data_IF_433656602703
#
_entry.id   IF_433656602703
#
_cell.length_a   1.000
_cell.length_b   1.000
_cell.length_c   1.000
_cell.angle_alpha   90.00
_cell.angle_beta   90.00
_cell.angle_gamma   90.00
#
_symmetry.space_group_name_H-M   'P 1'
#
loop_
_entity.id
_entity.type
_entity.pdbx_description
1 polymer ?
#
# COMPACT_ATOMS: atom_id res chain seq x y z
N UNK A 1 23.92 18.14 -33.64
CA UNK A 1 23.25 18.71 -32.31
C UNK A 1 21.87 17.90 -32.21
N UNK A 2 21.45 16.85 -31.46
CA UNK A 2 20.71 16.02 -30.81
C UNK A 2 19.52 17.13 -30.40
N UNK A 3 18.77 17.86 -31.19
CA UNK A 3 17.78 18.55 -30.60
C UNK A 3 17.13 18.45 -29.15
N UNK A 4 16.76 19.22 -28.45
CA UNK A 4 16.20 19.17 -26.96
C UNK A 4 14.69 18.39 -27.31
N UNK A 5 15.06 16.79 -26.92
CA UNK A 5 13.53 16.37 -26.52
C UNK A 5 12.94 17.26 -25.84
N UNK A 6 11.86 17.37 -25.81
CA UNK A 6 10.74 17.91 -24.81
C UNK A 6 9.58 16.42 -24.18
N UNK A 7 9.72 17.00 -22.81
CA UNK A 7 9.07 15.79 -22.37
C UNK A 7 7.11 15.77 -22.76
N UNK A 8 6.82 14.40 -23.13
CA UNK A 8 5.11 14.26 -23.17
C UNK A 8 4.56 14.18 -21.67
N UNK A 9 4.27 15.63 -21.75
CA UNK A 9 3.21 15.85 -20.06
C UNK A 9 1.91 14.82 -20.11
N UNK A 10 2.13 13.74 -20.88
CA UNK A 10 0.57 13.11 -21.35
C UNK A 10 -0.14 12.50 -19.84
N UNK A 11 0.28 12.10 -18.92
CA UNK A 11 -0.37 12.06 -17.64
C UNK A 11 -0.28 10.47 -17.31
N UNK A 12 -1.53 10.56 -16.07
CA UNK A 12 -1.75 8.99 -16.61
C UNK A 12 -2.92 8.55 -17.30
N UNK A 13 -2.54 7.16 -18.18
CA UNK A 13 -4.01 6.70 -19.13
C UNK A 13 -5.51 6.64 -18.56
N UNK A 14 -6.54 7.31 -19.04
CA UNK A 14 -7.73 6.85 -19.13
C UNK A 14 -8.12 5.41 -18.44
N UNK A 15 -8.77 5.05 -17.18
CA UNK A 15 -8.80 3.82 -16.56
C UNK A 15 -10.48 3.40 -17.15
N UNK A 16 -10.85 4.20 -18.02
CA UNK A 16 -12.16 3.71 -18.66
C UNK A 16 -12.41 2.50 -19.48
N UNK A 17 -11.16 2.98 -20.90
CA UNK A 17 -10.78 1.71 -21.84
C UNK A 17 -10.75 0.30 -20.85
N UNK A 18 -10.05 0.24 -20.21
CA UNK A 18 -9.57 -0.99 -19.00
C UNK A 18 -10.11 -1.54 -18.14
N UNK A 19 -11.61 -1.07 -17.95
CA UNK A 19 -12.84 -1.63 -17.13
C UNK A 19 -13.35 -3.06 -17.34
N UNK A 20 -13.76 -3.81 -16.74
CA UNK A 20 -14.55 -4.97 -17.11
C UNK A 20 -15.81 -4.50 -18.23
N UNK A 21 -16.03 -5.37 -19.09
CA UNK A 21 -17.52 -4.46 -20.21
C UNK A 21 -18.84 -4.39 -18.86
N UNK A 22 -19.20 -5.05 -18.35
CA UNK A 22 -20.18 -4.65 -17.48
C UNK A 22 -19.83 -3.60 -16.58
N UNK A 23 -18.71 -3.44 -16.04
CA UNK A 23 -18.51 -2.24 -15.23
C UNK A 23 -18.98 -1.03 -15.95
N UNK A 24 -18.40 -1.03 -17.23
CA UNK A 24 -18.60 0.33 -18.47
C UNK A 24 -20.38 0.53 -18.56
N UNK A 25 -20.80 -0.84 -18.94
CA UNK A 25 -22.28 -0.83 -19.57
C UNK A 25 -23.19 -0.46 -18.32
N UNK A 26 -22.73 -0.37 -17.21
CA UNK A 26 -23.77 0.05 -15.62
C UNK A 26 -23.12 0.79 -15.07
N UNK A 27 -22.11 1.59 -15.69
CA UNK A 27 -21.09 2.75 -15.10
C UNK A 27 -21.86 3.79 -14.80
N UNK A 28 -22.62 4.20 -13.15
CA UNK A 28 -22.90 5.24 -12.41
C UNK A 28 -24.45 4.66 -11.99
N UNK A 29 -24.37 3.26 -12.70
CA UNK A 29 -25.78 2.61 -12.75
C UNK A 29 -26.12 1.96 -11.66
N UNK A 30 -25.47 1.63 -10.36
CA UNK A 30 -25.43 0.53 -9.34
C UNK A 30 -26.78 0.23 -8.75
N UNK A 31 -27.45 -0.53 -8.69
CA UNK A 31 -28.45 -0.52 -7.55
C UNK A 31 -28.32 -0.61 -5.96
N UNK A 32 -27.37 -1.77 -5.64
CA UNK A 32 -27.19 -2.01 -4.79
C UNK A 32 -25.72 -3.30 -4.58
N UNK A 33 -25.06 -3.44 -3.52
CA UNK A 33 -23.83 -4.49 -3.20
C UNK A 33 -24.62 -5.36 -2.24
N UNK A 34 -24.09 -6.61 -2.14
CA UNK A 34 -24.39 -7.66 -0.98
C UNK A 34 -22.63 -8.57 -1.15
N UNK A 35 -22.63 -9.18 -0.30
CA UNK A 35 -21.69 -10.18 0.22
C UNK A 35 -22.18 -11.74 0.31
N UNK A 36 -22.03 -12.51 -0.87
CA UNK A 36 -22.66 -13.80 -1.30
C UNK A 36 -21.22 -14.79 -0.18
N UNK A 37 -20.03 -14.20 0.23
CA UNK A 37 -19.39 -15.15 1.02
C UNK A 37 -17.93 -13.89 0.97
N UNK A 38 -17.02 -14.97 2.08
CA UNK A 38 -15.76 -13.83 2.28
C UNK A 38 -14.96 -13.85 1.26
N UNK A 39 -14.32 -12.96 1.12
CA UNK A 39 -13.92 -12.68 0.10
C UNK A 39 -14.93 -12.17 -1.67
N UNK A 40 -15.85 -12.46 -1.48
CA UNK A 40 -16.70 -12.20 -2.59
C UNK A 40 -17.83 -11.08 -2.45
N UNK A 41 -17.71 -9.96 -3.22
CA UNK A 41 -18.48 -8.83 -3.41
C UNK A 41 -19.68 -9.45 -4.58
N UNK A 42 -20.67 -8.92 -4.66
CA UNK A 42 -21.48 -8.83 -5.88
C UNK A 42 -22.41 -7.87 -5.87
N UNK A 43 -21.85 -7.10 -6.63
CA UNK A 43 -22.75 -5.25 -7.42
C UNK A 43 -23.79 -5.45 -8.40
N UNK A 44 -25.45 -5.24 -7.99
CA UNK A 44 -26.02 -5.82 -8.88
C UNK A 44 -26.41 -3.90 -9.27
N UNK A 45 -26.70 -3.81 -10.43
CA UNK A 45 -27.40 -2.75 -11.32
C UNK A 45 -28.81 -2.68 -11.61
N UNK A 46 -29.54 -1.43 -11.92
CA UNK A 46 -30.66 -1.06 -11.61
C UNK A 46 -31.50 -1.87 -12.98
N UNK A 47 -30.64 -2.54 -14.51
CA UNK A 47 -31.32 -3.15 -15.08
C UNK A 47 -31.34 -4.20 -14.35
N UNK A 48 -30.70 -4.76 -13.52
CA UNK A 48 -30.77 -5.95 -12.94
C UNK A 48 -29.36 -7.20 -13.27
N UNK A 49 -28.88 -6.75 -14.56
CA UNK A 49 -27.48 -7.06 -14.59
C UNK A 49 -26.37 -6.96 -13.46
N UNK A 50 -25.56 -8.31 -12.92
CA UNK A 50 -24.79 -8.62 -11.61
C UNK A 50 -23.30 -8.60 -12.45
N UNK A 51 -22.40 -8.21 -11.05
CA UNK A 51 -20.82 -8.33 -11.27
C UNK A 51 -20.38 -9.22 -10.12
N UNK A 52 -19.62 -9.89 -9.56
CA UNK A 52 -18.79 -10.35 -8.62
C UNK A 52 -17.85 -9.98 -9.04
N UNK A 53 -16.81 -9.69 -7.81
CA UNK A 53 -15.57 -9.12 -7.68
C UNK A 53 -14.73 -10.09 -6.63
N UNK A 54 -13.76 -11.11 -6.80
CA UNK A 54 -12.97 -12.06 -6.04
C UNK A 54 -12.24 -11.22 -5.24
N UNK A 55 -11.74 -10.97 -4.39
CA UNK A 55 -10.59 -9.74 -3.78
C UNK A 55 -9.55 -11.15 -3.28
N UNK A 56 -8.27 -11.10 -3.37
CA UNK A 56 -7.35 -11.63 -2.47
C UNK A 56 -6.36 -10.78 -2.25
N UNK A 57 -5.68 -11.19 -1.09
CA UNK A 57 -4.56 -10.71 -0.70
C UNK A 57 -3.18 -10.47 -1.55
N UNK A 58 -1.87 -9.82 -1.45
CA UNK A 58 -1.18 -9.87 -2.11
C UNK A 58 -0.14 -9.04 -1.37
N UNK A 59 1.15 -9.25 -1.42
CA UNK A 59 2.38 -8.69 -0.91
C UNK A 59 2.52 -7.42 -0.84
N UNK A 60 1.83 -6.53 -1.74
CA UNK A 60 2.36 -5.13 -2.19
C UNK A 60 3.72 -5.20 -3.09
N UNK A 61 4.67 -5.21 -2.48
CA UNK A 61 5.84 -5.26 -3.32
C UNK A 61 5.75 -7.28 -3.78
N UNK A 62 6.05 -6.85 -5.02
CA UNK A 62 5.53 -8.09 -6.28
C UNK A 62 7.11 -7.97 -7.07
N UNK A 63 7.18 -8.99 -7.77
CA UNK A 63 8.31 -8.79 -9.24
C UNK A 63 6.78 -9.35 -10.42
N UNK A 64 7.68 -9.22 -11.02
CA UNK A 64 6.87 -9.12 -12.71
C UNK A 64 6.48 -10.56 -12.63
N UNK A 65 7.37 -11.69 -12.28
CA UNK A 65 6.47 -12.77 -12.39
C UNK A 65 5.05 -13.10 -11.76
N UNK A 66 4.94 -12.48 -10.71
CA UNK A 66 4.00 -12.38 -9.66
C UNK A 66 2.74 -11.33 -10.21
N UNK A 67 3.07 -10.49 -10.63
CA UNK A 67 2.55 -9.51 -11.85
C UNK A 67 1.54 -10.52 -12.70
N UNK A 68 2.58 -11.03 -13.71
CA UNK A 68 2.53 -12.00 -15.07
C UNK A 68 1.34 -13.35 -14.41
N UNK A 69 1.60 -13.80 -13.67
CA UNK A 69 0.96 -15.10 -12.94
C UNK A 69 -0.41 -14.36 -13.03
N UNK A 70 -0.52 -13.22 -11.93
CA UNK A 70 -1.91 -12.54 -12.09
C UNK A 70 -2.68 -12.57 -13.14
N UNK A 71 -2.28 -11.84 -14.19
CA UNK A 71 -2.41 -11.74 -15.18
C UNK A 71 -3.36 -12.60 -16.06
N UNK A 72 -2.24 -14.14 -15.71
CA UNK A 72 -2.34 -15.20 -16.55
C UNK A 72 -3.96 -15.96 -15.85
N UNK A 73 -4.14 -15.52 -14.15
CA UNK A 73 -5.52 -15.80 -13.84
C UNK A 73 -6.59 -15.23 -14.48
N UNK A 74 -6.10 -14.04 -14.69
CA UNK A 74 -7.50 -12.87 -14.75
C UNK A 74 -7.78 -13.69 -16.19
N UNK A 75 -7.06 -13.57 -16.99
CA UNK A 75 -7.26 -14.12 -18.67
C UNK A 75 -7.87 -15.38 -18.81
N UNK A 76 -7.70 -16.89 -17.63
CA UNK A 76 -8.39 -17.86 -17.84
C UNK A 76 -9.22 -17.80 -16.87
N UNK A 77 -9.54 -17.03 -15.86
CA UNK A 77 -11.06 -17.81 -14.97
C UNK A 77 -11.13 -16.19 -14.24
N UNK A 78 -10.94 -15.04 -15.11
CA UNK A 78 -12.23 -13.74 -14.60
C UNK A 78 -12.03 -12.16 -16.10
N UNK A 79 -12.32 -13.17 -17.14
CA UNK A 79 -12.60 -12.17 -18.28
C UNK A 79 -11.50 -11.17 -18.58
N UNK A 80 -10.30 -11.49 -18.08
CA UNK A 80 -9.08 -10.71 -18.52
C UNK A 80 -8.53 -9.13 -18.04
N UNK A 81 -9.96 -8.88 -16.89
CA UNK A 81 -9.67 -7.74 -15.86
C UNK A 81 -9.98 -7.64 -14.56
N UNK A 82 -8.83 -7.25 -14.22
CA UNK A 82 -8.04 -6.99 -12.31
C UNK A 82 -8.19 -5.47 -12.15
N UNK A 83 -8.08 -5.35 -10.68
CA UNK A 83 -7.83 -4.02 -10.34
C UNK A 83 -7.19 -3.87 -9.09
N UNK A 84 -6.40 -3.05 -8.49
CA UNK A 84 -6.48 -3.40 -7.01
C UNK A 84 -6.84 -2.17 -5.82
N UNK A 85 -6.58 -2.42 -5.01
CA UNK A 85 -7.98 -1.59 -4.23
C UNK A 85 -6.49 -0.73 -3.43
N UNK A 86 -6.93 0.16 -2.95
CA UNK A 86 -6.31 1.49 -2.39
C UNK A 86 -5.55 0.74 -1.13
N UNK A 87 -5.68 -0.56 -0.42
CA UNK A 87 -4.78 -1.58 0.34
C UNK A 87 -3.87 -2.57 -0.57
N UNK A 88 -3.80 -2.44 -1.77
CA UNK A 88 -3.00 -3.56 -2.71
C UNK A 88 -3.28 -4.63 -2.58
N UNK A 89 -4.36 -5.46 -1.84
CA UNK A 89 -5.39 -6.19 -2.57
C UNK A 89 -5.39 -6.28 -3.74
N UNK A 90 -5.96 -7.20 -4.54
CA UNK A 90 -6.36 -7.51 -6.11
C UNK A 90 -7.62 -7.88 -5.54
N UNK A 91 -8.20 -7.32 -6.76
CA UNK A 91 -9.82 -7.76 -7.19
C UNK A 91 -10.21 -8.30 -8.90
N UNK A 92 -10.20 -9.54 -8.74
CA UNK A 92 -11.42 -9.96 -10.00
C UNK A 92 -12.58 -9.99 -10.10
N UNK A 93 -12.98 -9.39 -11.39
CA UNK A 93 -14.26 -9.14 -12.03
C UNK A 93 -14.95 -9.96 -13.00
N UNK A 94 -15.48 -10.43 -12.71
CA UNK A 94 -16.86 -11.73 -13.62
C UNK A 94 -18.14 -11.50 -13.43
N UNK A 95 -18.55 -11.42 -14.46
CA UNK A 95 -19.94 -10.82 -15.06
C UNK A 95 -20.65 -12.81 -15.02
N UNK A 96 -20.18 -13.53 -14.73
CA UNK A 96 -20.45 -14.70 -14.64
C UNK A 96 -20.44 -15.71 -13.49
N UNK A 97 -21.51 -15.91 -12.17
CA UNK A 97 -21.19 -16.56 -11.13
C UNK A 97 -20.42 -17.62 -10.68
N UNK A 98 -20.71 -18.28 -12.87
CA UNK A 98 -20.11 -19.93 -12.34
C UNK A 98 -18.76 -19.66 -12.56
N UNK A 99 -18.50 -18.26 -12.38
CA UNK A 99 -16.34 -18.52 -12.85
C UNK A 99 -16.41 -17.91 -11.28
N UNK A 100 -16.83 -17.48 -10.25
CA UNK A 100 -16.45 -17.32 -8.78
C UNK A 100 -15.71 -18.36 -8.47
N UNK A 101 -16.11 -19.65 -8.13
CA UNK A 101 -15.62 -20.82 -7.45
C UNK A 101 -13.99 -21.06 -8.10
N UNK A 102 -14.02 -21.58 -9.16
CA UNK A 102 -12.87 -21.81 -9.92
C UNK A 102 -12.07 -20.83 -9.55
N UNK A 103 -12.63 -19.66 -9.84
CA UNK A 103 -11.22 -18.51 -9.57
C UNK A 103 -10.73 -18.59 -8.39
N UNK A 104 -11.53 -18.41 -7.04
CA UNK A 104 -11.11 -18.27 -6.25
C UNK A 104 -10.49 -20.12 -5.25
N UNK A 105 -11.09 -20.74 -6.13
CA UNK A 105 -10.11 -22.31 -6.23
C UNK A 105 -8.63 -21.84 -6.93
N UNK A 106 -8.47 -21.39 -7.40
CA UNK A 106 -7.25 -21.21 -8.27
C UNK A 106 -6.12 -19.81 -7.79
N UNK A 107 -6.96 -19.18 -7.20
CA UNK A 107 -5.95 -18.10 -6.29
C UNK A 107 -5.49 -18.52 -5.13
N UNK A 108 -6.36 -19.75 -4.74
CA UNK A 108 -5.74 -20.14 -2.99
C UNK A 108 -4.48 -20.70 -3.49
N UNK A 109 -5.14 -21.92 -4.47
CA UNK A 109 -3.80 -22.56 -4.85
C UNK A 109 -2.60 -21.95 -5.57
N UNK A 110 -2.48 -21.01 -6.26
CA UNK A 110 -1.67 -20.18 -6.12
C UNK A 110 -0.99 -19.43 -5.17
N UNK A 111 -1.38 -19.54 -3.76
CA UNK A 111 -1.31 -18.71 -2.81
C UNK A 111 -1.46 -17.10 -2.94
N UNK A 112 -3.21 -16.72 -3.16
CA UNK A 112 -3.47 -15.62 -2.89
C UNK A 112 -4.55 -16.18 -2.11
N UNK A 113 -4.47 -15.69 -0.76
CA UNK A 113 -5.51 -15.51 -0.07
C UNK A 113 -6.63 -14.89 -0.30
N UNK A 114 -7.76 -15.50 -0.49
CA UNK A 114 -9.48 -14.96 -0.83
C UNK A 114 -10.07 -14.40 0.16
N UNK A 115 -10.07 -13.22 0.19
CA UNK A 115 -10.74 -12.58 1.62
C UNK A 115 -10.16 -10.82 2.09
N UNK A 116 -10.58 -10.35 3.36
CA UNK A 116 -10.37 -9.41 3.32
C UNK A 116 -11.15 -8.19 3.23
N UNK A 117 -12.76 -8.89 2.86
CA UNK A 117 -14.04 -8.08 3.01
C UNK A 117 -14.67 -8.34 4.11
N UNK A 118 -15.62 -7.67 4.01
CA UNK A 118 -16.71 -6.99 5.55
C UNK A 118 -16.25 -6.73 6.61
N UNK A 119 -16.98 -7.65 7.95
CA UNK A 119 -15.80 -7.71 8.90
C UNK A 119 -14.64 -8.23 9.50
N UNK A 120 -13.83 -7.66 8.92
CA UNK A 120 -12.55 -8.79 8.69
C UNK A 120 -11.29 -7.70 9.02
N UNK A 121 -9.64 -8.24 8.93
CA UNK A 121 -8.50 -7.21 9.48
C UNK A 121 -8.32 -7.66 7.66
N UNK A 122 -8.68 -6.45 6.88
CA UNK A 122 -7.91 -6.27 5.40
C UNK A 122 -6.33 -6.35 5.69
N UNK A 123 -6.24 -6.79 4.51
CA UNK A 123 -4.10 -6.32 4.52
C UNK A 123 -3.87 -5.27 4.72
N UNK A 124 -2.42 -5.21 5.21
CA UNK A 124 -1.77 -3.94 6.23
C UNK A 124 -0.76 -3.40 5.78
N UNK A 125 -1.62 -2.21 5.01
CA UNK A 125 -1.38 -0.93 4.02
C UNK A 125 0.10 -0.90 5.10
N UNK A 126 1.78 -0.38 3.95
CA UNK A 126 2.92 -0.32 4.87
C UNK A 126 3.65 0.35 3.59
N UNK A 127 4.96 -0.01 4.02
CA UNK A 127 5.98 1.68 3.37
C UNK A 127 7.24 0.49 2.46
N UNK A 128 7.78 1.25 2.96
CA UNK A 128 9.24 0.60 1.74
C UNK A 128 10.18 -0.24 2.89
N UNK A 129 10.22 0.44 4.07
CA UNK A 129 11.31 -0.30 5.17
C UNK A 129 12.85 0.18 5.02
N UNK A 130 13.05 -1.54 5.28
CA UNK A 130 15.24 -1.78 4.88
C UNK A 130 15.08 -1.87 3.23
N UNK A 131 14.14 -2.52 2.29
CA UNK A 131 14.19 -2.85 0.56
C UNK A 131 14.48 -1.75 0.45
N UNK A 132 14.02 -0.53 0.38
CA UNK A 132 14.62 0.80 -0.02
C UNK A 132 14.60 2.25 0.33
N UNK A 133 13.84 2.28 1.55
CA UNK A 133 13.83 4.09 2.38
C UNK A 133 15.65 4.13 2.83
N UNK A 134 16.03 5.48 2.90
CA UNK A 134 17.43 5.67 3.44
C UNK A 134 17.17 6.02 5.00
N UNK A 135 15.99 6.00 5.27
CA UNK A 135 15.51 6.71 7.15
C UNK A 135 14.59 5.54 7.76
N UNK A 136 14.23 4.37 7.38
CA UNK A 136 14.35 3.01 8.13
C UNK A 136 14.28 3.43 9.84
N UNK A 137 13.22 3.19 10.43
CA UNK A 137 13.76 2.63 11.99
C UNK A 137 13.79 0.96 12.44
N UNK A 138 12.90 0.75 11.13
CA UNK A 138 12.21 -1.07 11.01
C UNK A 138 12.06 -1.17 9.18
N UNK A 139 11.85 -2.60 9.08
CA UNK A 139 11.97 -3.13 7.67
C UNK A 139 9.84 -2.86 8.10
N UNK A 140 9.45 -2.93 6.56
CA UNK A 140 7.74 -2.51 6.28
C UNK A 140 7.74 -3.99 6.09
N UNK A 141 8.52 -4.94 4.85
CA UNK A 141 7.22 -6.30 4.36
C UNK A 141 7.61 -7.81 5.51
N UNK A 142 9.05 -7.45 6.14
CA UNK A 142 9.31 -8.60 7.05
C UNK A 142 8.22 -8.53 8.20
N UNK A 143 7.91 -6.99 9.49
CA UNK A 143 7.00 -7.04 9.82
C UNK A 143 5.31 -6.86 9.38
N UNK A 144 5.51 -6.64 8.30
CA UNK A 144 3.74 -7.07 7.84
C UNK A 144 3.22 -8.55 7.50
N UNK A 145 4.60 -9.36 6.61
CA UNK A 145 4.49 -10.96 6.37
C UNK A 145 4.47 -11.68 8.17
N UNK A 146 4.99 -10.92 9.40
CA UNK A 146 4.82 -11.48 10.77
C UNK A 146 3.33 -11.29 10.96
N UNK A 147 2.84 -10.18 10.86
CA UNK A 147 1.75 -10.01 11.07
C UNK A 147 0.74 -10.29 10.45
N UNK A 148 0.76 -10.62 8.92
CA UNK A 148 -0.38 -11.25 8.24
C UNK A 148 -0.38 -12.71 8.46
N UNK A 149 0.55 -13.67 9.38
CA UNK A 149 0.76 -14.52 9.30
C UNK A 149 -0.05 -14.77 10.73
N UNK A 150 -0.44 -14.24 11.61
CA UNK A 150 -1.02 -14.23 12.86
C UNK A 150 -2.16 -13.73 12.78
N UNK A 151 -2.73 -12.75 11.76
CA UNK A 151 -4.27 -12.23 11.29
C UNK A 151 -4.47 -12.47 10.52
N UNK A 152 -3.99 -14.55 9.70
CA UNK A 152 -4.19 -14.71 9.02
C UNK A 152 -5.84 -15.30 9.06
N UNK A 153 -6.33 -15.99 10.08
CA UNK A 153 -7.51 -15.97 10.49
C UNK A 153 -8.56 -14.77 10.31
N UNK A 154 -8.41 -13.83 10.58
CA UNK A 154 -8.70 -12.90 10.48
C UNK A 154 -9.10 -11.85 9.48
N UNK A 155 -8.24 -12.16 8.31
CA UNK A 155 -8.22 -12.13 7.03
C UNK A 155 -9.23 -12.62 6.37
N UNK A 156 -9.46 -14.05 6.66
CA UNK A 156 -10.32 -15.27 6.04
C UNK A 156 -11.62 -15.47 6.28
N UNK A 157 -11.88 -14.98 7.48
CA UNK A 157 -13.62 -14.19 8.26
C UNK A 157 -13.81 -13.14 8.42
N UNK A 158 -15.13 -13.04 8.21
CA UNK A 158 -15.91 -11.92 8.84
C UNK A 158 -16.64 -12.30 10.01
N UNK A 159 -15.61 -12.49 10.91
CA UNK A 159 -15.81 -12.86 12.39
C UNK A 159 -16.27 -11.28 13.45
N UNK A 160 -15.07 -10.10 12.93
CA UNK A 160 -14.98 -9.16 13.99
C UNK A 160 -16.21 -8.30 14.16
N UNK A 161 -16.29 -7.50 15.16
CA UNK A 161 -17.54 -6.31 15.35
C UNK A 161 -18.14 -5.47 14.48
N UNK A 162 -16.62 -5.09 13.51
CA UNK A 162 -16.79 -4.16 12.39
C UNK A 162 -14.86 -4.54 11.66
N UNK A 163 -15.08 -3.71 10.08
CA UNK A 163 -14.02 -4.03 9.71
C UNK A 163 -12.13 -3.28 10.36
N UNK A 164 -11.91 -3.96 10.48
CA UNK A 164 -10.38 -2.96 11.15
C UNK A 164 -9.03 -3.07 9.64
N UNK A 165 -8.73 -1.64 9.84
CA UNK A 165 -7.77 -1.29 9.30
C UNK A 165 -6.05 -1.32 9.58
N UNK A 166 -5.26 -1.77 9.72
CA UNK A 166 -4.15 -1.70 10.51
C UNK A 166 -3.14 -1.16 9.26
N UNK A 167 -2.06 -0.11 9.85
CA UNK A 167 -1.28 0.33 9.17
C UNK A 167 0.05 0.26 9.70
N UNK A 168 1.16 0.23 8.96
CA UNK A 168 2.63 0.35 9.56
C UNK A 168 3.26 1.08 8.92
N UNK A 169 4.54 2.03 9.78
CA UNK A 169 5.19 2.76 8.73
C UNK A 169 6.32 2.69 9.61
N UNK A 170 7.91 2.44 8.63
CA UNK A 170 8.84 2.33 8.93
C UNK A 170 9.29 3.20 10.03
N UNK A 171 9.12 4.46 9.73
CA UNK A 171 9.66 5.77 10.67
C UNK A 171 8.77 6.96 10.82
N UNK A 172 8.22 8.09 11.74
CA UNK A 172 7.63 8.97 12.34
C UNK A 172 7.15 9.15 10.45
N UNK A 173 7.54 9.82 9.82
CA UNK A 173 7.20 10.35 8.14
C UNK A 173 6.02 9.77 7.98
N UNK A 174 5.41 8.34 8.34
CA UNK A 174 4.48 7.89 8.45
C UNK A 174 3.85 7.99 6.75
N UNK A 175 4.61 7.29 5.92
CA UNK A 175 4.23 7.70 4.25
C UNK A 175 3.08 6.01 4.33
N UNK A 176 2.64 5.36 5.46
CA UNK A 176 1.68 4.29 5.73
C UNK A 176 0.01 4.47 5.40
N UNK A 177 -0.17 5.70 5.99
CA UNK A 177 -1.50 6.24 6.35
C UNK A 177 -1.90 6.43 7.51
N UNK A 178 -2.88 6.20 7.72
CA UNK A 178 -4.22 6.25 9.23
C UNK A 178 -4.52 4.82 9.13
N UNK A 179 -4.68 3.99 9.69
CA UNK A 179 -5.91 3.07 10.22
C UNK A 179 -6.48 3.38 11.78
N UNK A 180 -6.89 1.98 11.77
CA UNK A 180 -7.71 2.29 13.40
C UNK A 180 -6.67 1.65 14.49
N UNK A 181 -5.41 0.95 14.04
CA UNK A 181 -4.23 0.67 14.24
C UNK A 181 -2.96 1.02 13.89
N UNK A 182 -2.48 2.28 14.15
CA UNK A 182 -1.39 2.25 13.17
C UNK A 182 0.15 2.07 13.96
N UNK A 183 0.45 1.33 13.91
CA UNK A 183 2.24 1.25 14.03
C UNK A 183 2.90 2.01 13.67
N UNK A 184 3.76 2.90 14.15
CA UNK A 184 4.75 3.70 13.55
C UNK A 184 6.15 4.03 14.79
N UNK A 185 6.94 3.12 13.84
CA UNK A 185 8.27 3.62 14.29
C UNK A 185 8.98 5.03 15.13
N UNK A 186 9.62 4.94 15.91
CA UNK A 186 10.07 5.87 16.63
C UNK A 186 11.75 5.95 16.52
N UNK A 187 12.18 6.33 16.66
CA UNK A 187 13.98 6.86 16.45
C UNK A 187 14.46 6.77 17.92
N UNK A 188 14.75 6.62 19.31
CA UNK A 188 14.43 6.74 20.57
C UNK A 188 16.69 7.60 21.18
N UNK A 189 17.22 7.94 19.79
CA UNK A 189 18.16 8.71 19.50
C UNK A 189 18.42 9.57 19.04
N UNK A 190 19.38 10.74 19.13
CA UNK A 190 18.89 11.85 18.79
C UNK A 190 20.18 11.37 17.82
N UNK A 191 19.73 12.48 16.20
CA UNK A 191 20.90 12.01 15.11
C UNK A 191 22.66 11.47 15.52
N UNK A 192 23.19 10.76 14.93
CA UNK A 192 24.58 11.19 15.13
C UNK A 192 25.12 12.12 14.07
N UNK A 193 25.53 12.93 13.89
CA UNK A 193 25.96 14.44 12.84
C UNK A 193 27.39 13.76 12.48
N UNK A 194 27.59 13.71 11.13
CA UNK A 194 29.09 13.07 10.34
C UNK A 194 29.46 14.72 9.91
N UNK A 195 30.05 15.26 10.94
CA UNK A 195 30.78 16.78 10.70
C UNK A 195 31.44 17.41 9.68
N UNK A 196 32.30 16.03 9.07
CA UNK A 196 33.16 15.89 7.82
C UNK A 196 32.31 16.24 5.87
N UNK A 197 30.96 16.15 6.25
CA UNK A 197 30.03 16.22 5.71
C UNK A 197 29.01 17.26 5.48
N UNK A 198 28.67 17.64 6.58
CA UNK A 198 27.89 18.64 6.89
C UNK A 198 27.91 20.23 5.91
N UNK A 199 29.50 20.86 6.16
CA UNK A 199 29.59 21.68 5.45
C UNK A 199 29.69 21.43 3.99
N UNK A 200 29.03 20.33 3.68
CA UNK A 200 29.45 20.53 1.83
C UNK A 200 28.31 19.83 1.36
N UNK A 201 27.23 18.91 1.98
CA UNK A 201 25.73 18.11 1.38
C UNK A 201 25.02 19.46 2.50
N UNK A 202 25.01 19.71 3.20
CA UNK A 202 23.91 20.37 3.72
C UNK A 202 23.67 21.71 3.89
N UNK A 203 22.84 22.16 3.40
CA UNK A 203 21.66 23.56 3.70
C UNK A 203 21.53 23.50 5.50
N UNK A 204 22.30 24.33 6.06
CA UNK A 204 22.39 23.97 7.11
C UNK A 204 21.01 25.13 7.68
N UNK A 205 20.98 26.13 7.31
CA UNK A 205 19.64 26.80 7.72
C UNK A 205 18.10 26.42 7.42
N UNK A 206 18.66 25.64 6.55
CA UNK A 206 17.29 24.76 6.56
C UNK A 206 16.91 23.22 7.03
N UNK A 207 18.26 22.83 7.52
CA UNK A 207 18.41 21.91 8.57
C UNK A 207 17.91 22.21 10.07
N UNK A 208 18.18 23.13 10.80
CA UNK A 208 18.05 23.94 12.08
C UNK A 208 16.16 24.16 11.73
N UNK A 209 15.79 25.00 10.88
CA UNK A 209 14.73 25.40 10.85
C UNK A 209 13.59 23.93 10.52
N UNK A 210 14.06 22.79 10.49
CA UNK A 210 13.47 21.61 10.36
C UNK A 210 13.21 21.31 11.34
N UNK A 211 13.92 21.76 12.50
CA UNK A 211 13.97 20.77 14.15
C UNK A 211 12.15 21.65 14.09
N UNK A 212 11.26 20.59 14.96
CA UNK A 212 10.16 21.58 15.35
C UNK A 212 10.41 21.73 16.71
N UNK A 213 11.47 21.36 17.55
CA UNK A 213 11.77 21.97 19.08
C UNK A 213 12.96 22.53 19.19
N UNK A 214 13.12 23.04 18.39
CA UNK A 214 14.76 24.11 18.21
C UNK A 214 16.05 23.23 18.62
N UNK A 215 15.93 21.97 18.53
CA UNK A 215 17.21 21.23 19.44
C UNK A 215 18.32 21.40 18.24
N UNK A 216 18.41 21.41 17.28
CA UNK A 216 19.30 21.81 16.05
C UNK A 216 19.68 22.73 16.26
N UNK A 217 21.09 23.64 15.89
CA UNK A 217 21.88 24.68 16.29
C UNK A 217 23.16 25.23 15.24
N UNK A 218 23.47 25.71 14.46
CA UNK A 218 24.39 26.10 14.31
C UNK A 218 25.40 25.69 15.30
N UNK A 219 26.97 25.60 14.58
CA UNK A 219 28.48 25.08 15.59
C UNK A 219 29.37 25.48 14.61
N UNK A 220 30.80 25.26 15.09
CA UNK A 220 32.36 25.35 14.99
C UNK A 220 32.66 24.10 15.01
N UNK A 221 33.19 22.89 14.69
CA UNK A 221 33.65 21.91 15.18
C UNK A 221 35.07 21.74 14.34
N UNK A 222 35.91 21.77 14.81
CA UNK A 222 37.40 21.66 14.28
C UNK A 222 37.80 22.93 13.59
N UNK A 223 37.20 24.20 13.82
CA UNK A 223 37.03 24.95 12.81
C UNK A 223 36.34 25.41 11.78
N UNK A 224 35.35 24.04 11.31
CA UNK A 224 34.49 24.34 10.21
C UNK A 224 33.53 24.08 10.85
N UNK A 225 32.22 24.95 9.72
CA UNK A 225 30.89 25.59 10.20
C UNK A 225 30.78 24.01 10.02
N UNK A 226 29.20 23.45 11.03
CA UNK A 226 28.81 22.30 11.53
C UNK A 226 27.17 22.68 12.57
N UNK A 227 27.11 21.76 12.68
CA UNK A 227 25.47 21.40 13.68
C UNK A 227 25.78 21.34 14.94
N UNK A 228 24.87 21.30 16.07
CA UNK A 228 25.13 20.13 17.22
C UNK A 228 23.37 20.12 17.58
N UNK A 229 23.08 19.31 18.13
CA UNK A 229 22.11 18.76 18.70
C UNK A 229 21.51 18.86 20.46
N UNK A 230 21.20 19.51 20.98
CA UNK A 230 20.57 19.62 22.34
C UNK A 230 19.64 18.23 22.57
N UNK A 231 20.39 17.45 22.88
CA UNK A 231 19.56 15.82 23.29
C UNK A 231 18.61 16.21 24.27
N UNK A 232 18.46 17.06 25.26
CA UNK A 232 17.59 17.45 26.46
C UNK A 232 15.74 17.73 25.74
N UNK A 233 16.34 18.38 24.17
CA UNK A 233 15.01 18.76 23.43
C UNK A 233 14.71 17.81 22.11
N UNK A 234 15.52 17.25 21.69
CA UNK A 234 15.23 16.09 20.74
C UNK A 234 13.56 15.20 21.19
N UNK A 235 13.05 15.47 20.08
CA UNK A 235 11.77 14.51 19.94
C UNK A 235 11.65 13.10 19.32
N UNK A 236 12.72 12.83 19.35
CA UNK A 236 13.18 11.38 18.95
C UNK A 236 12.82 10.79 20.60
#
# INVERSE_FOLDING_TARGET
MSGFRRPVESGVPDPFPFMHPMLKQNYGQWAWHDRPQVGVLRHVAQNGSAVWTAKAGTQRQMDVFTIRKLCDIGDQYADGHVRFTARSNIEFIVSDERKVTPLIEKLEAEGFPVGGTGNSVSMVSHTQGWLHCDIPGTDASGVVKALMDELYHEFKHEEMPNRVKITTSCCQINCGGQGDIAINVQHTKPPKIDHDLVANVCERPAVVARCPVAAIRPALVNGKPSLEVDEKKCVC
#
